data_IF_546353739839
#
_entry.id   IF_546353739839
#
_cell.length_a   1.000
_cell.length_b   1.000
_cell.length_c   1.000
_cell.angle_alpha   90.00
_cell.angle_beta   90.00
_cell.angle_gamma   90.00
#
_symmetry.space_group_name_H-M   'P 1'
#
loop_
_entity.id
_entity.type
_entity.pdbx_description
1 polymer ?
#
# COMPACT_ATOMS: atom_id res chain seq x y z
N UNK A 1 4.46 8.66 -10.74
CA UNK A 1 6.15 8.96 -11.31
C UNK A 1 6.97 8.02 -10.73
N UNK A 2 7.04 6.98 -9.75
CA UNK A 2 8.20 6.49 -9.45
C UNK A 2 7.49 5.09 -9.46
N UNK A 3 6.97 4.64 -8.62
CA UNK A 3 6.23 3.46 -7.77
C UNK A 3 4.95 3.70 -8.93
N UNK A 4 4.19 4.46 -8.94
CA UNK A 4 3.17 4.05 -9.70
C UNK A 4 3.20 3.51 -11.40
N UNK A 5 4.52 3.53 -11.86
CA UNK A 5 4.67 2.70 -13.13
C UNK A 5 5.08 1.20 -13.03
N UNK A 6 5.94 1.03 -12.35
CA UNK A 6 5.88 -0.29 -11.36
C UNK A 6 5.21 -1.48 -11.05
N UNK A 7 3.81 -0.57 -10.36
CA UNK A 7 2.69 -1.64 -10.14
C UNK A 7 1.55 -1.36 -10.92
N UNK A 8 1.49 -1.28 -12.19
CA UNK A 8 0.52 -0.97 -13.06
C UNK A 8 -0.35 -2.46 -12.64
N UNK A 9 -1.45 -2.16 -12.27
CA UNK A 9 -2.84 -2.92 -11.82
C UNK A 9 -3.23 -3.86 -12.81
N UNK A 10 -2.84 -4.79 -12.48
CA UNK A 10 -2.80 -6.15 -13.10
C UNK A 10 -1.57 -7.60 -13.28
N UNK A 11 -0.57 -6.84 -13.09
CA UNK A 11 1.14 -7.72 -13.52
C UNK A 11 1.10 -7.89 -12.34
N UNK A 12 0.70 -9.25 -12.21
CA UNK A 12 0.60 -9.74 -10.79
C UNK A 12 2.20 -10.17 -10.64
N UNK A 13 2.73 -10.66 -11.75
CA UNK A 13 4.13 -11.06 -11.80
C UNK A 13 5.17 -10.37 -11.43
N UNK A 14 4.67 -8.82 -11.77
CA UNK A 14 5.73 -7.71 -11.69
C UNK A 14 5.58 -7.41 -10.43
N UNK A 15 4.02 -7.43 -9.94
CA UNK A 15 4.33 -7.49 -8.48
C UNK A 15 5.02 -7.82 -7.54
N UNK A 16 4.58 -9.66 -7.65
CA UNK A 16 5.79 -9.92 -6.91
C UNK A 16 7.10 -9.71 -6.90
N UNK A 17 7.79 -9.69 -8.33
CA UNK A 17 9.08 -9.51 -8.37
C UNK A 17 9.59 -7.99 -7.67
N UNK A 18 8.85 -6.82 -7.51
CA UNK A 18 9.10 -5.75 -6.81
C UNK A 18 9.04 -5.80 -5.39
N UNK A 19 7.61 -6.52 -5.26
CA UNK A 19 7.64 -7.02 -3.62
C UNK A 19 8.51 -7.70 -2.91
N UNK A 20 9.84 -8.35 -3.85
CA UNK A 20 10.68 -9.84 -3.51
C UNK A 20 11.81 -8.39 -3.22
N UNK A 21 11.95 -7.15 -4.16
CA UNK A 21 12.87 -6.47 -4.01
C UNK A 21 12.94 -5.74 -2.65
N UNK A 22 11.94 -6.03 -1.50
CA UNK A 22 11.94 -5.35 -0.54
C UNK A 22 11.40 -3.71 -0.66
N UNK A 23 10.80 -3.41 -1.67
CA UNK A 23 9.71 -2.22 -1.18
C UNK A 23 9.02 -1.55 -0.90
N UNK A 24 8.43 -2.42 -0.28
CA UNK A 24 6.90 -2.75 0.66
C UNK A 24 7.25 -2.07 2.40
N UNK A 25 8.59 -2.64 2.85
CA UNK A 25 8.96 -1.89 4.41
C UNK A 25 9.51 -0.78 3.69
N UNK A 26 10.27 -0.43 2.77
CA UNK A 26 10.60 1.18 2.42
C UNK A 26 9.95 1.93 2.15
N UNK A 27 8.26 1.87 1.38
CA UNK A 27 7.48 2.54 1.01
C UNK A 27 6.79 2.74 2.63
N UNK A 28 6.77 2.14 3.65
CA UNK A 28 5.78 2.55 4.83
C UNK A 28 7.09 2.60 5.61
N UNK A 29 8.22 2.68 5.30
CA UNK A 29 8.93 3.43 6.32
C UNK A 29 9.04 5.39 5.65
N UNK A 30 8.58 5.06 4.47
CA UNK A 30 8.62 6.65 3.67
C UNK A 30 7.81 7.66 4.24
N UNK A 31 6.04 6.83 4.60
CA UNK A 31 5.48 7.38 4.74
C UNK A 31 5.13 7.81 6.73
N UNK A 32 5.94 6.90 7.68
CA UNK A 32 6.60 7.49 8.70
C UNK A 32 7.09 7.88 9.22
N UNK A 33 8.55 8.15 8.24
CA UNK A 33 9.43 9.58 8.57
C UNK A 33 8.66 11.11 7.99
N UNK A 34 8.02 10.45 7.14
CA UNK A 34 7.08 11.68 6.25
C UNK A 34 5.75 12.33 6.37
N UNK A 35 4.64 11.88 7.32
CA UNK A 35 3.80 12.27 7.26
C UNK A 35 2.96 13.11 6.36
N UNK A 36 3.63 14.38 7.25
CA UNK A 36 2.76 15.52 6.40
C UNK A 36 3.30 16.12 5.11
N UNK A 37 3.76 14.75 4.54
CA UNK A 37 4.13 14.95 2.79
C UNK A 37 2.81 14.77 2.18
N UNK A 38 1.63 15.10 1.41
CA UNK A 38 0.62 14.27 1.53
C UNK A 38 0.86 14.02 -0.46
N UNK A 39 1.85 14.26 -1.15
CA UNK A 39 1.89 13.97 -2.15
C UNK A 39 2.09 12.70 -2.40
N UNK A 40 3.76 12.14 -1.15
CA UNK A 40 4.35 11.35 -0.78
C UNK A 40 3.17 10.06 -0.34
N UNK A 41 2.69 10.57 0.73
CA UNK A 41 1.05 9.53 1.43
C UNK A 41 0.70 9.05 0.11
N UNK A 42 -0.08 9.50 -0.42
CA UNK A 42 -1.08 9.21 -1.31
C UNK A 42 -0.24 8.31 -2.54
N UNK A 43 0.85 8.89 -2.62
CA UNK A 43 1.91 8.31 -3.90
C UNK A 43 1.91 6.93 -3.27
N UNK A 44 2.36 6.88 -2.02
CA UNK A 44 2.84 5.19 -1.25
C UNK A 44 1.51 4.81 -1.12
N UNK A 45 -0.36 5.25 -1.16
CA UNK A 45 -1.38 4.65 -0.90
C UNK A 45 -1.53 3.87 -2.01
N UNK A 46 -1.60 4.70 -3.32
CA UNK A 46 -1.49 4.10 -4.47
C UNK A 46 -0.29 3.33 -5.24
N UNK A 47 0.52 3.10 -4.55
CA UNK A 47 1.29 2.07 -4.44
C UNK A 47 1.13 0.52 -4.06
N UNK A 48 0.74 1.02 -2.70
CA UNK A 48 0.39 -0.62 -1.60
C UNK A 48 -0.56 -1.07 -2.03
N UNK A 49 -2.03 -0.57 -2.78
CA UNK A 49 -3.08 -0.23 -3.32
C UNK A 49 -2.81 -1.62 -4.55
N UNK A 50 -1.68 -0.74 -5.59
CA UNK A 50 -1.59 -1.88 -6.69
C UNK A 50 -0.72 -2.93 -6.60
N UNK A 51 0.01 -3.28 -5.30
CA UNK A 51 0.56 -4.07 -5.09
C UNK A 51 0.33 -5.28 -4.44
N UNK A 52 -1.10 -4.61 -3.65
CA UNK A 52 -2.24 -5.65 -2.61
C UNK A 52 -2.57 -6.93 -3.61
N UNK A 53 -2.22 -7.60 -4.44
CA UNK A 53 -2.78 -8.38 -5.91
C UNK A 53 -3.18 -9.08 -5.33
N UNK A 54 -2.07 -9.59 -4.26
CA UNK A 54 -1.98 -11.50 -4.37
C UNK A 54 -1.63 -11.72 -2.73
N UNK A 55 -2.24 -12.97 -2.55
CA UNK A 55 -2.38 -12.82 -0.95
C UNK A 55 -0.87 -13.12 -0.06
N UNK A 56 0.05 -13.38 -0.96
CA UNK A 56 1.77 -13.57 -0.51
C UNK A 56 2.13 -11.94 -0.28
N UNK A 57 1.68 -10.88 -1.29
CA UNK A 57 1.79 -9.62 -1.08
C UNK A 57 1.34 -9.10 0.07
N UNK A 58 -0.45 -9.22 0.13
CA UNK A 58 -0.86 -8.88 0.91
C UNK A 58 -0.48 -8.86 2.77
N UNK A 59 0.34 -10.18 2.61
CA UNK A 59 0.64 -10.68 3.90
C UNK A 59 1.83 -10.12 4.05
N UNK A 60 2.96 -10.10 3.15
CA UNK A 60 4.24 -8.83 3.02
C UNK A 60 3.77 -7.40 3.70
N UNK A 61 2.72 -6.96 3.40
CA UNK A 61 2.37 -5.66 3.34
C UNK A 61 1.82 -5.62 5.04
N UNK A 62 1.08 -6.45 5.42
CA UNK A 62 0.48 -6.64 7.24
C UNK A 62 1.85 -6.92 7.72
N UNK A 63 2.62 -7.67 7.53
CA UNK A 63 4.06 -8.22 8.34
C UNK A 63 5.10 -7.14 8.45
N UNK A 64 5.15 -6.41 7.39
CA UNK A 64 5.61 -4.60 7.62
C UNK A 64 5.26 -3.39 7.87
N UNK A 65 3.68 -3.71 8.89
CA UNK A 65 3.26 -3.16 9.69
C UNK A 65 2.37 -2.40 8.84
N UNK A 66 1.81 -2.39 7.72
CA UNK A 66 0.89 -1.92 6.95
C UNK A 66 -0.26 -1.37 7.69
N UNK A 67 -0.80 -2.09 8.03
CA UNK A 67 -2.19 -2.14 8.60
C UNK A 67 -2.25 -1.25 9.80
N UNK A 68 -0.93 -1.19 10.69
CA UNK A 68 -1.05 -0.06 11.96
C UNK A 68 -0.37 1.49 10.94
N UNK A 69 -0.05 1.45 9.96
CA UNK A 69 -0.02 2.71 9.01
C UNK A 69 -1.24 3.00 8.57
N UNK A 70 -1.95 2.51 8.24
CA UNK A 70 -3.30 2.86 7.71
C UNK A 70 -4.27 3.06 8.76
N UNK A 71 -4.08 2.67 10.27
CA UNK A 71 -4.97 3.07 11.26
C UNK A 71 -4.15 4.54 10.90
N UNK A 72 -3.38 4.86 11.63
CA UNK A 72 -2.62 6.19 11.85
C UNK A 72 -2.83 6.99 11.02
N UNK A 73 -2.80 7.01 9.32
CA UNK A 73 -3.16 7.12 8.41
C UNK A 73 -5.29 7.81 8.23
N UNK A 74 -5.85 6.83 9.15
CA UNK A 74 -7.21 6.77 9.17
C UNK A 74 -7.60 8.47 10.14
N UNK A 75 -6.47 8.25 10.79
CA UNK A 75 -6.85 10.10 11.50
C UNK A 75 -6.56 11.34 11.18
N UNK A 76 -6.16 11.15 9.77
CA UNK A 76 -5.79 12.57 9.08
C UNK A 76 -7.04 13.51 9.05
N UNK A 77 -6.96 14.79 8.94
CA UNK A 77 -8.10 15.58 8.07
C UNK A 77 -7.32 15.74 6.64
N UNK A 78 -7.05 15.31 6.35
CA UNK A 78 -6.91 15.25 4.48
C UNK A 78 -8.17 14.37 4.06
N UNK A 79 -9.25 14.87 3.61
CA UNK A 79 -10.04 13.84 2.68
C UNK A 79 -9.27 13.21 1.67
N UNK A 80 -8.48 13.59 1.00
CA UNK A 80 -7.93 13.08 -0.40
C UNK A 80 -7.26 11.50 0.27
N UNK A 81 -6.41 11.77 1.24
CA UNK A 81 -6.09 10.87 1.82
C UNK A 81 -6.80 9.87 2.25
N UNK A 82 -8.12 10.29 3.28
CA UNK A 82 -8.83 9.38 3.65
C UNK A 82 -9.32 8.02 2.74
N UNK A 83 -9.53 8.99 1.51
CA UNK A 83 -10.17 7.96 0.17
C UNK A 83 -9.31 6.99 0.13
N UNK A 84 -7.83 7.31 -0.48
CA UNK A 84 -6.69 6.32 -0.57
C UNK A 84 -7.03 5.23 0.19
N UNK A 85 -6.42 5.60 1.70
CA UNK A 85 -6.74 4.97 3.28
C UNK A 85 -7.39 3.75 2.95
N UNK A 86 -9.03 4.42 2.96
CA UNK A 86 -9.87 3.11 3.06
C UNK A 86 -9.95 2.06 1.54
N UNK A 87 -9.41 2.52 0.31
CA UNK A 87 -8.92 1.47 -0.88
C UNK A 87 -7.82 0.71 -0.38
N UNK A 88 -6.90 1.16 0.17
CA UNK A 88 -6.36 0.17 0.25
C UNK A 88 -6.77 -1.07 1.60
N UNK A 89 -7.12 -0.42 2.36
CA UNK A 89 -8.06 -1.51 3.83
C UNK A 89 -8.76 -2.27 3.11
N UNK A 90 -9.38 -1.73 2.14
CA UNK A 90 -10.36 -2.56 1.37
C UNK A 90 -9.63 -3.84 0.78
N UNK A 91 -8.46 -3.05 -0.18
CA UNK A 91 -7.39 -4.30 -0.85
C UNK A 91 -6.95 -5.46 -0.13
N UNK A 92 -6.75 -5.22 1.20
CA UNK A 92 -6.11 -5.65 2.47
C UNK A 92 -7.02 -7.01 2.99
N UNK A 93 -8.33 -5.96 3.39
CA UNK A 93 -9.32 -7.00 3.85
C UNK A 93 -10.06 -7.52 3.13
N UNK A 94 -9.98 -7.76 1.58
CA UNK A 94 -10.64 -8.70 0.60
C UNK A 94 -9.89 -9.79 0.23
N UNK A 95 -10.38 -10.87 1.61
CA UNK A 95 -9.56 -12.29 1.19
C UNK A 95 -10.68 -12.80 0.22
N UNK A 96 -9.98 -13.20 -1.12
CA UNK A 96 -10.73 -13.92 -2.02
C UNK A 96 -9.78 -15.36 -1.50
N UNK A 97 -10.71 -15.57 -0.08
CA UNK A 97 -10.64 -17.34 0.16
C UNK A 97 -12.08 -17.77 -0.28
N UNK A 98 -11.94 -18.18 -1.50
CA UNK A 98 -12.74 -19.25 -2.25
C UNK A 98 -13.10 -19.78 -1.20
N UNK A 99 -14.49 -20.19 -0.86
CA UNK A 99 -15.28 -21.16 -0.13
C UNK A 99 -15.20 -21.79 -1.57
#
# INVERSE_FOLDING_TARGET
NFFLNLASRGDVDNAIKISNAGVIPLIIAAVKNHPNFEDLVQTACEALQNLAVSNEIRQNITDSGGVDLILDLMDTEVERLQESVLDVLKNLTTDHSSV
#
